data_IF_097330934623
#
_entry.id   IF_097330934623
#
_cell.length_a   1.000
_cell.length_b   1.000
_cell.length_c   1.000
_cell.angle_alpha   90.00
_cell.angle_beta   90.00
_cell.angle_gamma   90.00
#
_symmetry.space_group_name_H-M   'P 1'
#
loop_
_entity.id
_entity.type
_entity.pdbx_description
1 polymer ?
#
# COMPACT_ATOMS: atom_id res chain seq x y z
N UNK A 1 111.54 12.37 26.37
CA UNK A 1 111.33 13.68 25.90
C UNK A 1 110.77 13.71 24.45
N UNK A 2 109.32 14.64 24.14
CA UNK A 2 108.79 14.53 23.68
C UNK A 2 107.90 13.22 22.88
N UNK A 3 107.00 13.21 22.72
CA UNK A 3 105.44 14.34 22.62
C UNK A 3 103.90 13.57 22.68
N UNK A 4 103.22 14.03 23.21
CA UNK A 4 101.79 13.87 23.63
C UNK A 4 101.07 13.70 22.30
N UNK A 5 100.12 12.05 21.68
CA UNK A 5 99.10 13.01 21.04
C UNK A 5 97.42 12.10 21.54
N UNK A 6 96.90 13.16 22.35
CA UNK A 6 95.44 13.09 22.46
C UNK A 6 94.62 12.49 21.51
N UNK A 7 93.76 11.55 21.48
CA UNK A 7 92.37 11.72 20.77
C UNK A 7 91.12 10.67 21.36
N UNK A 8 90.29 10.72 22.15
CA UNK A 8 89.01 10.95 22.36
C UNK A 8 88.68 9.84 22.53
N UNK A 9 88.02 9.12 23.66
CA UNK A 9 86.94 8.92 23.59
C UNK A 9 85.83 8.88 22.37
N UNK A 10 85.20 7.89 21.83
CA UNK A 10 83.56 7.80 20.99
C UNK A 10 83.10 6.30 21.63
N UNK A 11 82.25 6.76 22.75
CA UNK A 11 81.31 6.29 23.44
C UNK A 11 80.07 6.58 22.36
N UNK A 12 79.99 5.55 21.52
CA UNK A 12 78.58 5.69 20.34
C UNK A 12 77.35 5.38 21.25
N UNK A 13 77.16 6.61 21.87
CA UNK A 13 75.35 6.53 22.57
C UNK A 13 74.78 6.56 21.02
N UNK A 14 74.47 5.56 20.45
CA UNK A 14 73.60 5.44 19.35
C UNK A 14 72.54 5.66 20.00
N UNK A 15 71.81 6.86 20.41
CA UNK A 15 70.03 7.15 20.73
C UNK A 15 69.64 6.91 19.30
N UNK A 16 69.17 5.23 19.79
CA UNK A 16 68.05 5.12 19.67
C UNK A 16 66.74 6.01 19.83
N UNK A 17 66.69 6.61 19.27
CA UNK A 17 65.04 7.33 18.94
C UNK A 17 64.15 6.43 18.84
N UNK A 18 63.65 6.59 19.98
CA UNK A 18 62.40 5.77 20.51
C UNK A 18 61.52 5.37 19.54
N UNK A 19 61.37 5.06 18.35
CA UNK A 19 60.69 4.72 17.30
C UNK A 19 59.52 3.68 17.98
N UNK A 20 59.51 3.68 18.92
CA UNK A 20 59.12 2.17 19.58
C UNK A 20 57.66 2.80 19.89
N UNK A 21 57.98 4.20 19.93
CA UNK A 21 56.27 4.61 20.44
C UNK A 21 55.41 5.01 19.07
N UNK A 22 55.79 5.65 18.02
CA UNK A 22 55.87 5.53 17.16
C UNK A 22 55.02 4.70 16.05
N UNK A 23 55.71 3.58 16.55
CA UNK A 23 55.21 2.05 15.48
C UNK A 23 53.97 1.90 16.70
N UNK A 24 54.33 1.70 17.51
CA UNK A 24 52.52 1.60 18.34
C UNK A 24 51.49 2.71 18.54
N UNK A 25 51.80 3.81 18.39
CA UNK A 25 50.72 4.77 17.95
C UNK A 25 49.77 5.13 17.23
N UNK A 26 51.19 4.52 15.42
CA UNK A 26 50.77 4.12 14.21
C UNK A 26 49.80 2.44 14.04
N UNK A 27 50.14 2.38 15.18
CA UNK A 27 49.18 0.64 15.31
C UNK A 27 48.22 0.97 15.78
N UNK A 28 47.96 1.59 17.07
CA UNK A 28 46.49 1.95 17.52
C UNK A 28 45.61 3.21 16.77
N UNK A 29 46.30 3.87 16.13
CA UNK A 29 45.77 4.68 14.75
C UNK A 29 45.16 3.92 13.67
N UNK A 30 45.78 3.04 13.08
CA UNK A 30 45.33 1.83 12.51
C UNK A 30 44.55 0.95 13.05
N UNK A 31 44.39 0.69 14.06
CA UNK A 31 43.28 0.06 14.50
C UNK A 31 42.10 0.90 14.67
N UNK A 32 41.83 1.79 15.16
CA UNK A 32 40.58 2.92 15.40
C UNK A 32 40.43 3.08 13.96
N UNK A 33 40.89 2.98 13.10
CA UNK A 33 40.84 3.44 12.14
C UNK A 33 40.24 2.16 11.01
N UNK A 34 40.35 0.94 11.52
CA UNK A 34 40.00 0.15 11.14
C UNK A 34 38.99 -0.43 11.93
N UNK A 35 38.44 -0.46 13.19
CA UNK A 35 37.44 -0.36 14.00
C UNK A 35 36.22 0.70 13.66
N UNK A 36 36.57 2.12 13.04
CA UNK A 36 35.51 3.30 12.30
C UNK A 36 35.20 2.61 11.28
N UNK A 37 36.10 1.98 10.43
CA UNK A 37 35.54 1.27 9.10
C UNK A 37 35.11 -0.19 9.22
N UNK A 38 34.87 -0.57 9.83
CA UNK A 38 33.85 -1.76 10.23
C UNK A 38 32.54 -1.43 10.44
N UNK A 39 32.27 0.08 11.49
CA UNK A 39 31.37 0.37 11.72
C UNK A 39 29.98 0.91 10.54
N UNK A 40 31.46 1.85 9.80
CA UNK A 40 30.79 2.74 8.71
C UNK A 40 30.41 1.70 7.79
N UNK A 41 31.07 0.55 7.14
CA UNK A 41 30.60 -0.72 6.16
C UNK A 41 29.71 -1.07 6.95
N UNK A 42 29.40 -1.82 7.84
CA UNK A 42 27.99 -2.23 8.75
C UNK A 42 26.54 -1.15 8.30
N UNK A 43 26.90 -0.20 8.77
CA UNK A 43 25.99 0.97 8.77
C UNK A 43 25.60 1.81 7.71
N UNK A 44 26.12 1.69 6.49
CA UNK A 44 26.16 1.39 5.34
C UNK A 44 25.25 0.60 4.43
N UNK A 45 25.92 -0.89 4.65
CA UNK A 45 25.08 -2.20 4.22
C UNK A 45 24.00 -2.16 4.97
N UNK A 46 23.52 -1.87 6.58
CA UNK A 46 22.17 -1.60 6.50
C UNK A 46 21.11 -0.97 6.28
N UNK A 47 21.96 0.83 5.76
CA UNK A 47 20.95 1.35 5.43
C UNK A 47 19.95 0.92 3.72
N UNK A 48 20.72 0.54 3.15
CA UNK A 48 20.54 -0.22 2.08
C UNK A 48 19.66 -1.09 2.14
N UNK A 49 19.92 -2.07 3.28
CA UNK A 49 18.70 -3.13 3.42
C UNK A 49 17.25 -2.79 3.74
N UNK A 50 17.42 -1.53 4.98
CA UNK A 50 16.47 -0.87 5.65
C UNK A 50 15.53 -0.54 4.41
N UNK A 51 16.01 0.62 3.68
CA UNK A 51 15.25 0.92 2.24
C UNK A 51 14.51 0.34 1.34
N UNK A 52 15.83 -0.84 0.85
CA UNK A 52 15.04 -2.15 0.75
C UNK A 52 13.59 -3.02 1.29
N UNK A 53 13.83 -2.95 1.90
CA UNK A 53 12.79 -3.39 2.79
C UNK A 53 11.38 -2.53 3.24
N UNK A 54 11.84 -1.11 3.56
CA UNK A 54 10.47 -0.27 3.00
C UNK A 54 9.67 -0.25 1.55
N UNK A 55 10.71 -0.39 0.73
CA UNK A 55 10.32 -0.33 -0.58
C UNK A 55 9.22 -1.65 -1.00
N UNK A 56 10.00 -2.99 -0.17
CA UNK A 56 9.12 -4.10 -0.80
C UNK A 56 7.72 -3.85 0.17
N UNK A 57 7.94 -3.23 1.52
CA UNK A 57 6.27 -3.75 2.36
C UNK A 57 5.70 -2.14 1.77
N UNK A 58 6.15 -1.29 1.25
CA UNK A 58 5.34 -0.70 0.49
C UNK A 58 4.26 -1.08 -1.05
N UNK A 59 5.46 -1.94 -1.82
CA UNK A 59 4.61 -2.34 -2.84
C UNK A 59 3.91 -3.52 -2.14
N UNK A 60 3.80 -4.59 -1.67
CA UNK A 60 3.46 -5.40 -1.48
C UNK A 60 1.96 -4.84 -0.56
N UNK A 61 2.07 -3.89 0.12
CA UNK A 61 0.83 -3.08 0.59
C UNK A 61 0.03 -2.81 -0.50
N UNK A 62 0.57 -2.04 -1.42
CA UNK A 62 0.09 -1.65 -2.42
C UNK A 62 -0.42 -2.71 -3.64
N UNK A 63 0.03 -4.00 -3.73
CA UNK A 63 -0.21 -5.16 -4.66
C UNK A 63 -1.70 -5.31 -3.65
N UNK A 64 -1.70 -5.71 -2.61
CA UNK A 64 -3.08 -5.78 -1.35
C UNK A 64 -4.00 -5.58 -1.76
N UNK A 65 -3.59 -3.97 -1.69
CA UNK A 65 -4.86 -2.80 -1.84
C UNK A 65 -5.62 -3.02 -3.31
N UNK A 66 -4.91 -3.30 -4.67
CA UNK A 66 -5.01 -3.80 -5.57
C UNK A 66 -6.24 -4.37 -5.64
N UNK A 67 -5.92 -5.64 -5.61
CA UNK A 67 -6.75 -6.68 -4.97
C UNK A 67 -7.98 -6.54 -4.36
N UNK A 68 -7.74 -5.95 -3.56
CA UNK A 68 -9.20 -5.66 -2.42
C UNK A 68 -9.52 -4.68 -3.12
N UNK A 69 -9.32 -3.71 -3.78
CA UNK A 69 -10.19 -2.30 -4.76
C UNK A 69 -10.68 -3.74 -5.74
N UNK A 70 -9.70 -3.83 -6.66
CA UNK A 70 -10.44 -4.88 -7.58
C UNK A 70 -11.71 -5.64 -7.26
N UNK A 71 -11.67 -6.75 -6.35
CA UNK A 71 -12.61 -7.74 -5.76
C UNK A 71 -13.79 -6.59 -5.82
N UNK A 72 -13.56 -5.49 -5.18
CA UNK A 72 -14.66 -4.22 -4.52
C UNK A 72 -15.41 -4.07 -5.76
N UNK A 73 -14.56 -3.31 -6.66
CA UNK A 73 -15.14 -3.11 -7.80
C UNK A 73 -15.76 -4.21 -8.53
N UNK A 74 -15.47 -5.09 -8.67
CA UNK A 74 -16.37 -6.10 -9.26
C UNK A 74 -17.38 -6.41 -8.53
N UNK A 75 -17.36 -7.16 -7.12
CA UNK A 75 -18.48 -7.11 -6.61
C UNK A 75 -19.59 -5.75 -6.95
N UNK A 76 -19.11 -4.04 -7.05
CA UNK A 76 -20.17 -3.71 -6.90
C UNK A 76 -20.70 -3.40 -8.16
N UNK A 77 -19.82 -3.36 -9.55
CA UNK A 77 -19.92 -3.42 -10.80
C UNK A 77 -21.29 -4.36 -10.85
N UNK A 78 -21.53 -5.66 -10.03
CA UNK A 78 -22.32 -6.97 -10.60
C UNK A 78 -23.76 -6.26 -9.58
N UNK A 79 -23.62 -5.45 -8.72
CA UNK A 79 -24.45 -5.05 -7.66
C UNK A 79 -25.64 -3.94 -8.50
N UNK A 80 -24.70 -3.39 -9.46
CA UNK A 80 -25.24 -1.98 -10.21
C UNK A 80 -26.10 -3.27 -11.11
N UNK A 81 -25.75 -4.56 -11.71
CA UNK A 81 -26.35 -4.98 -13.08
C UNK A 81 -27.38 -5.29 -12.19
N UNK A 82 -27.45 -5.98 -11.22
CA UNK A 82 -28.16 -6.80 -10.40
C UNK A 82 -29.26 -5.72 -9.88
N UNK A 83 -29.49 -4.51 -9.98
CA UNK A 83 -30.23 -3.53 -9.73
C UNK A 83 -31.13 -3.16 -11.31
N UNK A 84 -30.18 -3.30 -12.13
CA UNK A 84 -30.74 -2.81 -13.05
C UNK A 84 -32.13 -4.23 -13.64
N UNK A 85 -31.15 -5.11 -13.32
CA UNK A 85 -32.46 -6.23 -13.56
C UNK A 85 -33.41 -6.59 -12.75
N UNK A 86 -33.26 -6.00 -11.60
CA UNK A 86 -34.35 -6.22 -10.73
C UNK A 86 -35.37 -5.43 -10.75
N UNK A 87 -35.13 -4.20 -11.68
CA UNK A 87 -36.27 -2.90 -12.54
C UNK A 87 -36.26 -3.59 -13.46
N UNK A 88 -35.96 -4.20 -14.68
CA UNK A 88 -36.53 -5.18 -15.97
C UNK A 88 -37.56 -5.66 -15.45
N UNK A 89 -36.96 -6.51 -14.49
CA UNK A 89 -38.12 -7.86 -14.06
C UNK A 89 -39.55 -7.57 -13.10
N UNK A 90 -39.63 -6.08 -12.46
CA UNK A 90 -40.32 -5.87 -12.20
C UNK A 90 -41.41 -5.08 -13.18
N UNK A 91 -40.70 -4.60 -13.94
CA UNK A 91 -41.51 -3.77 -15.22
C UNK A 91 -42.38 -4.49 -15.90
N UNK A 92 -42.05 -5.74 -16.29
CA UNK A 92 -42.23 -7.09 -17.04
C UNK A 92 -43.32 -7.91 -16.38
N UNK A 93 -42.85 -8.19 -15.35
CA UNK A 93 -43.64 -8.81 -14.32
C UNK A 93 -45.12 -8.49 -13.46
N UNK A 94 -44.91 -7.44 -13.94
CA UNK A 94 -45.91 -6.52 -12.75
C UNK A 94 -46.24 -7.16 -11.91
N UNK A 95 -45.60 -8.08 -11.26
CA UNK A 95 -45.95 -8.55 -9.57
C UNK A 95 -46.96 -7.82 -8.59
N UNK A 96 -48.05 -8.47 -8.37
CA UNK A 96 -48.59 -7.96 -7.36
C UNK A 96 -47.70 -7.90 -5.99
N UNK A 97 -46.71 -8.73 -5.18
CA UNK A 97 -45.75 -8.80 -4.44
C UNK A 97 -44.51 -8.69 -4.76
N UNK A 98 -44.07 -7.93 -4.19
CA UNK A 98 -42.80 -7.50 -4.99
C UNK A 98 -41.66 -8.37 -3.95
N UNK A 99 -41.80 -8.52 -3.21
CA UNK A 99 -41.16 -9.06 -1.64
C UNK A 99 -40.48 -11.00 -2.47
N UNK A 100 -41.06 -11.68 -3.33
CA UNK A 100 -40.87 -12.60 -3.71
C UNK A 100 -39.62 -12.48 -5.34
N UNK A 101 -39.21 -11.30 -5.26
CA UNK A 101 -38.37 -10.38 -6.42
C UNK A 101 -37.26 -9.92 -5.60
N UNK A 102 -37.20 -9.62 -4.55
CA UNK A 102 -36.33 -8.97 -3.73
C UNK A 102 -35.16 -9.25 -4.09
N UNK A 103 -34.06 -8.25 -4.55
CA UNK A 103 -32.77 -8.20 -5.27
C UNK A 103 -32.02 -8.37 -3.74
N UNK A 104 -30.73 -9.44 -3.79
CA UNK A 104 -29.74 -9.68 -2.89
C UNK A 104 -28.98 -9.00 -3.28
N UNK A 105 -28.21 -7.87 -2.74
CA UNK A 105 -26.68 -7.04 -3.38
C UNK A 105 -25.77 -8.31 -2.44
N UNK A 106 -24.71 -8.50 -3.29
CA UNK A 106 -23.62 -9.03 -3.06
C UNK A 106 -22.57 -8.26 -2.46
N UNK A 107 -22.22 -8.95 -1.03
CA UNK A 107 -21.53 -7.48 0.09
C UNK A 107 -20.10 -8.45 0.55
N UNK A 108 -20.39 -9.59 0.18
CA UNK A 108 -18.86 -10.05 0.50
C UNK A 108 -17.67 -9.66 0.70
N UNK A 109 -17.15 -8.81 -0.19
CA UNK A 109 -15.56 -8.05 -0.23
C UNK A 109 -16.59 -6.64 0.81
N UNK A 110 -16.89 -6.23 0.44
CA UNK A 110 -17.58 -5.16 1.23
C UNK A 110 -17.67 -5.46 3.18
N UNK A 111 -17.92 -6.72 3.24
CA UNK A 111 -18.23 -7.44 4.53
C UNK A 111 -16.86 -7.28 5.37
N UNK A 112 -16.34 -8.02 4.39
CA UNK A 112 -14.80 -8.64 4.90
C UNK A 112 -13.73 -7.44 4.73
N UNK A 113 -13.53 -6.04 3.90
CA UNK A 113 -12.98 -5.80 4.41
C UNK A 113 -12.84 -4.68 5.46
N UNK A 114 -14.06 -5.15 6.54
CA UNK A 114 -13.98 -4.55 8.01
C UNK A 114 -12.40 -5.24 8.79
N UNK A 115 -12.31 -5.80 8.33
CA UNK A 115 -11.06 -7.17 8.96
C UNK A 115 -9.41 -6.92 8.01
N UNK A 116 -9.84 -6.36 6.52
CA UNK A 116 -8.48 -6.02 6.21
C UNK A 116 -8.24 -5.06 6.28
N UNK A 117 -6.42 -5.21 6.72
CA UNK A 117 -5.51 -3.64 7.15
C UNK A 117 -5.53 -2.86 6.28
N UNK A 118 -5.48 -3.42 4.81
CA UNK A 118 -5.58 -2.26 3.66
C UNK A 118 -6.65 -1.82 3.58
N UNK A 119 -7.85 -2.16 3.77
CA UNK A 119 -8.86 -1.14 3.78
C UNK A 119 -8.98 0.52 4.11
N UNK A 120 -8.10 0.42 5.03
CA UNK A 120 -7.66 2.07 5.07
C UNK A 120 -6.77 2.94 4.25
N UNK A 121 -6.36 1.92 3.12
CA UNK A 121 -5.52 2.43 1.89
C UNK A 121 -6.15 2.72 1.35
N UNK A 122 -7.46 2.31 0.87
CA UNK A 122 -8.40 2.03 0.19
C UNK A 122 -9.07 4.01 0.26
N UNK A 123 -8.94 4.38 -0.64
CA UNK A 123 -9.66 6.57 -0.90
C UNK A 123 -10.82 6.10 -0.16
N UNK A 124 -11.25 6.93 1.08
CA UNK A 124 -11.98 6.80 1.79
C UNK A 124 -13.59 7.30 0.78
N UNK A 125 -13.51 8.24 -0.19
CA UNK A 125 -14.55 8.64 -1.51
C UNK A 125 -15.60 7.42 -2.03
N UNK A 126 -14.55 6.33 -2.16
CA UNK A 126 -15.26 5.26 -2.32
C UNK A 126 -15.69 4.08 -1.77
N UNK A 127 -15.06 4.00 -0.24
CA UNK A 127 -16.21 3.30 1.09
C UNK A 127 -17.20 3.65 1.10
N UNK A 128 -17.16 5.63 0.70
CA UNK A 128 -18.41 6.31 1.17
C UNK A 128 -19.25 6.08 0.40
N UNK A 129 -18.94 5.94 -1.35
CA UNK A 129 -20.12 5.97 -1.86
C UNK A 129 -20.97 4.80 -2.04
N UNK A 130 -19.59 3.60 -2.08
CA UNK A 130 -20.37 2.06 -2.31
C UNK A 130 -21.36 2.03 -1.07
N UNK A 131 -20.88 2.45 0.26
CA UNK A 131 -21.70 2.95 1.33
C UNK A 131 -22.91 3.20 1.03
N UNK A 132 -23.32 4.18 0.72
CA UNK A 132 -24.25 5.48 0.20
C UNK A 132 -25.11 4.42 -0.91
N UNK A 133 -24.50 3.76 -2.01
CA UNK A 133 -25.26 2.88 -2.67
C UNK A 133 -26.18 2.19 -2.19
N UNK A 134 -25.60 0.98 -1.27
CA UNK A 134 -25.97 -0.30 -0.74
C UNK A 134 -26.81 -0.10 0.15
N UNK A 135 -26.69 1.17 1.19
CA UNK A 135 -27.84 2.01 2.00
C UNK A 135 -29.54 2.37 0.97
N UNK A 136 -28.71 3.31 -0.18
CA UNK A 136 -30.08 3.95 -0.81
C UNK A 136 -30.98 2.22 -1.88
N UNK A 137 -30.39 1.54 -2.34
CA UNK A 137 -31.11 0.67 -2.82
C UNK A 137 -31.53 -0.36 -1.78
N UNK A 138 -31.13 -0.84 -0.90
CA UNK A 138 -32.06 -1.25 0.49
C UNK A 138 -33.37 -0.15 1.15
N UNK A 139 -32.78 1.21 0.87
CA UNK A 139 -34.10 1.39 1.47
C UNK A 139 -34.85 1.91 0.40
N UNK A 140 -35.03 2.17 -0.74
CA UNK A 140 -35.93 1.96 -1.97
C UNK A 140 -36.44 0.78 -2.24
N UNK A 141 -36.32 0.01 -2.57
CA UNK A 141 -36.45 -1.78 -2.26
C UNK A 141 -37.30 -2.08 -1.52
N UNK A 142 -36.94 -1.80 -0.25
CA UNK A 142 -38.11 -1.59 1.45
C UNK A 142 -39.28 -1.25 1.33
N UNK A 143 -38.70 0.62 0.74
CA UNK A 143 -40.33 1.45 0.81
C UNK A 143 -41.21 0.99 -0.51
N UNK A 144 -40.31 0.42 -1.34
CA UNK A 144 -41.24 -0.35 -2.34
C UNK A 144 -42.09 -1.60 -2.42
N UNK A 145 -41.65 -2.86 -1.63
CA UNK A 145 -42.11 -4.28 -1.45
C UNK A 145 -43.24 -3.25 -0.18
N UNK A 146 -43.10 -2.59 0.45
CA UNK A 146 -43.65 -1.72 1.99
C UNK A 146 -44.78 -1.15 1.35
N UNK A 147 -45.02 -0.62 0.01
CA UNK A 147 -45.59 0.17 -0.68
C UNK A 147 -45.53 1.40 -0.40
N UNK A 148 -45.17 1.86 0.29
CA UNK A 148 -44.45 3.46 0.60
C UNK A 148 -44.43 4.18 -0.42
N UNK A 149 -43.63 3.71 -1.22
CA UNK A 149 -43.35 4.00 -2.47
C UNK A 149 -43.95 3.44 -4.04
N UNK A 150 -44.57 4.28 -4.64
CA UNK A 150 -45.06 3.62 -5.92
C UNK A 150 -43.52 2.95 -6.89
N UNK A 151 -44.08 2.28 -7.58
CA UNK A 151 -43.05 2.03 -8.71
C UNK A 151 -42.48 2.80 -9.48
N UNK A 152 -43.66 3.73 -10.14
CA UNK A 152 -43.04 5.07 -10.88
C UNK A 152 -42.34 5.98 -9.99
N UNK A 153 -41.98 5.91 -9.07
CA UNK A 153 -41.10 7.00 -8.07
C UNK A 153 -39.47 5.98 -7.27
N UNK A 154 -39.67 4.21 -6.81
CA UNK A 154 -38.88 3.79 -6.65
C UNK A 154 -37.98 3.22 -7.72
N UNK A 155 -38.50 2.89 -8.76
CA UNK A 155 -37.92 1.83 -10.05
C UNK A 155 -36.98 2.91 -10.56
N UNK A 156 -36.88 4.32 -11.12
CA UNK A 156 -36.04 5.64 -11.92
C UNK A 156 -35.26 5.85 -10.74
N UNK A 157 -35.42 5.99 -9.33
CA UNK A 157 -34.13 6.45 -8.71
C UNK A 157 -33.54 5.19 -8.28
N UNK A 158 -33.97 4.17 -8.86
CA UNK A 158 -33.22 2.84 -8.41
C UNK A 158 -32.36 2.65 -9.72
N UNK A 159 -32.30 2.96 -10.60
CA UNK A 159 -31.49 3.33 -11.71
C UNK A 159 -30.65 4.79 -11.89
N UNK A 160 -31.40 5.62 -11.31
CA UNK A 160 -30.71 7.00 -10.93
C UNK A 160 -29.29 6.19 -9.71
N UNK A 161 -29.89 5.79 -8.71
CA UNK A 161 -28.51 5.45 -8.13
C UNK A 161 -27.55 4.36 -9.04
N UNK A 162 -28.07 3.29 -9.59
CA UNK A 162 -27.00 2.23 -10.55
C UNK A 162 -26.23 3.18 -11.89
N UNK A 163 -26.90 4.37 -12.46
CA UNK A 163 -26.15 5.35 -13.21
C UNK A 163 -25.43 6.00 -12.71
N UNK A 164 -25.69 6.65 -11.46
CA UNK A 164 -24.90 7.48 -11.00
C UNK A 164 -23.32 6.47 -10.12
N UNK A 165 -23.48 5.50 -9.71
CA UNK A 165 -22.64 4.24 -8.87
C UNK A 165 -22.04 3.77 -9.90
N UNK A 166 -21.98 3.24 -11.75
CA UNK A 166 -21.28 3.28 -12.62
C UNK A 166 -20.90 4.51 -13.23
N UNK A 167 -21.21 5.24 -13.15
CA UNK A 167 -20.76 6.38 -14.35
C UNK A 167 -19.73 7.36 -13.61
N UNK A 168 -20.10 7.90 -12.63
CA UNK A 168 -19.20 8.65 -11.09
C UNK A 168 -18.09 7.61 -10.48
N UNK A 169 -18.37 6.56 -9.47
CA UNK A 169 -17.84 5.66 -8.97
C UNK A 169 -16.74 5.18 -9.77
N UNK A 170 -17.65 4.03 -10.44
CA UNK A 170 -16.95 2.92 -10.81
C UNK A 170 -15.93 3.08 -11.86
N UNK A 171 -16.16 3.94 -12.77
CA UNK A 171 -15.24 4.63 -13.71
C UNK A 171 -13.88 5.53 -12.38
N UNK A 172 -14.18 6.29 -11.57
CA UNK A 172 -13.23 6.56 -11.09
C UNK A 172 -12.12 5.43 -10.13
N UNK A 173 -12.95 4.26 -9.91
CA UNK A 173 -12.51 3.22 -9.30
C UNK A 173 -11.37 2.24 -10.04
N UNK A 174 -12.00 2.19 -11.46
CA UNK A 174 -11.23 1.80 -12.46
C UNK A 174 -9.92 2.38 -12.75
N UNK A 175 -9.99 3.53 -12.86
CA UNK A 175 -8.87 5.13 -13.25
C UNK A 175 -8.06 4.77 -11.65
N UNK A 176 -8.41 4.68 -10.80
CA UNK A 176 -7.26 4.83 -9.75
C UNK A 176 -7.02 3.19 -9.57
N UNK A 177 -7.79 1.86 -10.01
CA UNK A 177 -6.62 0.12 -10.28
C UNK A 177 -5.81 0.61 -11.37
N UNK A 178 -5.94 1.35 -12.48
CA UNK A 178 -5.17 1.26 -13.77
C UNK A 178 -4.19 2.60 -12.88
N UNK A 179 -4.28 3.34 -12.53
CA UNK A 179 -2.90 4.17 -11.82
C UNK A 179 -2.30 3.32 -10.89
N UNK A 180 -2.26 2.23 -9.75
CA UNK A 180 -2.00 1.39 -9.07
C UNK A 180 -1.34 0.09 -9.76
N UNK A 181 -2.34 -0.53 -10.96
CA UNK A 181 -1.25 -1.32 -11.63
C UNK A 181 -0.07 -0.33 -12.64
N UNK A 182 -0.21 0.46 -13.25
CA UNK A 182 0.70 0.98 -13.55
C UNK A 182 2.01 1.56 -12.90
N UNK A 183 1.56 1.71 -11.17
CA UNK A 183 2.62 1.93 -10.30
C UNK A 183 3.62 0.54 -9.83
N UNK A 184 2.87 -0.30 -9.89
CA UNK A 184 3.18 -2.03 -9.80
C UNK A 184 3.98 -2.59 -10.86
N UNK A 185 3.66 -2.12 -12.19
CA UNK A 185 4.30 -2.75 -13.09
C UNK A 185 6.06 -1.83 -13.14
N UNK A 186 5.79 -0.88 -13.11
CA UNK A 186 7.21 0.22 -12.68
C UNK A 186 8.35 -0.57 -11.58
N UNK A 187 7.72 -1.15 -10.40
CA UNK A 187 8.23 -1.96 -9.59
C UNK A 187 8.16 -3.42 -10.06
N UNK A 188 8.38 -3.87 -11.69
CA UNK A 188 8.12 -5.15 -11.68
C UNK A 188 7.13 -5.98 -11.02
N UNK A 189 6.18 -6.01 -10.73
CA UNK A 189 4.92 -6.28 -10.03
C UNK A 189 4.10 -6.37 -11.17
N UNK A 190 3.78 -7.64 -11.52
CA UNK A 190 2.54 -7.60 -12.73
C UNK A 190 1.46 -8.07 -11.68
N UNK A 191 0.72 -7.08 -11.98
CA UNK A 191 -1.06 -7.67 -11.62
C UNK A 191 -1.85 -8.22 -12.59
N UNK A 192 -3.20 -8.63 -12.58
CA UNK A 192 -4.31 -9.09 -13.51
C UNK A 192 -4.60 -8.03 -14.55
#
# INVERSE_FOLDING_TARGET
>A
MEDMENTRTNTKLRDKLDNSELVKTGFWVGQVFMLIATVLGVYLASQEGLSQAIRFNEIDDMQNNYYLQRSLYDEVSDNVELVRDYVELVKENNPYDLTKFHPELQTYIWDTMRYSKNTLQTPSRFLSDIRRFYAEVNDLVRKGEERTYGRSYFMPKLLEAADKMEQETLVALDQNLETMKAELAKNEVAVE
#
